data_IF_957463699106
#
_entry.id   IF_957463699106
#
_cell.length_a   1.000
_cell.length_b   1.000
_cell.length_c   1.000
_cell.angle_alpha   90.00
_cell.angle_beta   90.00
_cell.angle_gamma   90.00
#
_symmetry.space_group_name_H-M   'P 1'
#
loop_
_entity.id
_entity.type
_entity.pdbx_description
1 polymer ?
#
# COMPACT_ATOMS: atom_id res chain seq x y z
N UNK A 1 -15.44 16.50 2.09
CA UNK A 1 -16.74 16.63 1.85
C UNK A 1 -17.62 15.83 2.55
N UNK A 2 -17.75 14.81 3.31
CA UNK A 2 -18.62 14.29 3.96
C UNK A 2 -18.62 14.93 5.04
N UNK A 3 -17.62 15.09 5.67
CA UNK A 3 -17.74 15.92 7.30
C UNK A 3 -18.55 17.86 6.81
N UNK A 4 -18.50 17.96 5.19
CA UNK A 4 -18.93 19.66 5.47
C UNK A 4 -20.45 19.16 5.45
N UNK A 5 -20.54 18.05 4.86
CA UNK A 5 -22.37 18.12 4.36
C UNK A 5 -22.98 17.57 5.47
N UNK A 6 -22.29 17.01 6.42
CA UNK A 6 -22.89 16.94 8.01
C UNK A 6 -23.00 18.38 8.81
N UNK A 7 -21.84 18.98 8.97
CA UNK A 7 -21.20 20.31 9.58
C UNK A 7 -22.44 21.28 9.38
N UNK A 8 -23.27 21.38 8.24
CA UNK A 8 -24.02 22.69 8.30
C UNK A 8 -26.13 21.93 8.83
N UNK A 9 -26.13 20.85 9.04
CA UNK A 9 -27.26 19.96 9.46
C UNK A 9 -26.84 19.55 10.80
N UNK A 10 -25.89 19.41 11.71
CA UNK A 10 -25.23 19.14 13.36
C UNK A 10 -25.30 20.69 13.70
N UNK A 11 -24.98 21.93 12.98
CA UNK A 11 -25.00 22.68 13.63
C UNK A 11 -26.23 23.73 14.65
N UNK A 12 -27.27 22.65 13.95
CA UNK A 12 -28.76 23.04 14.85
C UNK A 12 -29.10 22.19 15.36
N UNK A 13 -28.22 20.91 15.92
CA UNK A 13 -28.87 20.12 16.72
C UNK A 13 -28.53 19.73 18.09
N UNK A 14 -29.28 20.30 19.01
CA UNK A 14 -29.19 19.97 20.52
C UNK A 14 -29.33 18.97 20.37
N UNK A 15 -27.86 18.40 21.52
CA UNK A 15 -28.06 17.20 21.89
C UNK A 15 -28.68 16.63 23.27
N UNK A 16 -29.33 18.22 24.15
CA UNK A 16 -29.63 17.57 25.33
C UNK A 16 -28.95 16.71 26.06
N UNK A 17 -30.19 15.23 26.48
CA UNK A 17 -29.06 14.87 27.36
C UNK A 17 -28.87 13.53 26.75
N UNK A 18 -28.09 13.75 25.39
CA UNK A 18 -27.38 12.89 24.82
C UNK A 18 -27.91 12.19 23.94
N UNK A 19 -27.26 11.67 21.99
CA UNK A 19 -27.57 10.91 21.49
C UNK A 19 -27.23 9.56 21.32
N UNK A 20 -28.29 8.65 21.53
CA UNK A 20 -27.90 7.20 22.07
C UNK A 20 -27.86 6.74 20.60
N UNK A 21 -27.92 6.96 19.09
CA UNK A 21 -28.06 6.14 17.86
C UNK A 21 -28.31 7.43 16.70
N UNK A 22 -27.10 7.21 15.42
CA UNK A 22 -27.10 7.69 14.77
C UNK A 22 -27.14 6.91 13.51
N UNK A 23 -27.80 6.78 12.56
CA UNK A 23 -27.58 6.17 11.43
C UNK A 23 -27.71 6.59 10.09
N UNK A 24 -26.99 6.84 9.10
CA UNK A 24 -26.83 7.03 7.70
C UNK A 24 -27.03 5.88 6.95
N UNK A 25 -27.73 6.65 6.16
CA UNK A 25 -28.41 5.93 4.76
C UNK A 25 -28.06 6.82 3.55
N UNK A 26 -27.20 6.53 2.62
CA UNK A 26 -26.63 7.15 1.43
C UNK A 26 -27.73 5.54 0.32
N UNK A 27 -29.19 6.26 -0.08
CA UNK A 27 -30.13 5.78 -1.40
C UNK A 27 -29.07 5.59 -2.37
N UNK A 28 -28.06 6.44 -3.23
CA UNK A 28 -27.69 6.37 -4.32
C UNK A 28 -25.81 7.35 -3.90
N UNK A 29 -25.43 7.06 -4.60
CA UNK A 29 -23.95 7.18 -4.26
C UNK A 29 -23.25 7.12 -5.91
N UNK A 30 -22.19 8.37 -6.50
CA UNK A 30 -22.02 8.24 -7.42
C UNK A 30 -20.16 8.43 -7.48
N UNK A 31 -19.31 8.07 -8.06
CA UNK A 31 -17.73 8.11 -8.30
C UNK A 31 -17.30 9.42 -7.49
N UNK A 32 -16.53 9.83 -6.72
CA UNK A 32 -16.55 10.60 -6.13
C UNK A 32 -15.04 11.23 -7.01
N UNK A 33 -14.81 11.78 -7.59
CA UNK A 33 -13.28 12.16 -8.51
C UNK A 33 -12.80 12.93 -7.46
N UNK A 34 -11.37 12.46 -7.38
CA UNK A 34 -10.26 12.81 -6.79
C UNK A 34 -9.96 14.09 -6.59
N UNK A 35 -10.63 15.36 -6.10
CA UNK A 35 -10.04 16.48 -6.23
C UNK A 35 -9.09 16.90 -4.64
N UNK A 36 -7.47 17.16 -5.43
CA UNK A 36 -6.72 17.10 -4.46
C UNK A 36 -6.31 18.94 -4.81
N UNK A 37 -6.62 19.65 -3.87
CA UNK A 37 -6.76 21.12 -3.43
C UNK A 37 -5.30 21.64 -3.82
N UNK A 38 -5.01 22.71 -4.72
CA UNK A 38 -3.75 23.03 -5.30
C UNK A 38 -3.20 24.00 -4.10
N UNK A 39 -2.06 23.41 -4.08
CA UNK A 39 -1.21 23.90 -3.00
C UNK A 39 -0.59 24.98 -3.45
N UNK A 40 -0.84 25.31 -5.01
CA UNK A 40 -0.23 26.99 -5.43
C UNK A 40 -1.24 27.46 -5.05
N UNK A 41 -2.86 27.45 -5.34
CA UNK A 41 -3.97 28.27 -4.68
C UNK A 41 -3.83 28.03 -3.17
N UNK A 42 -2.80 27.77 -2.55
CA UNK A 42 -3.43 27.82 -1.21
C UNK A 42 -1.63 29.06 -1.06
N UNK A 43 -1.17 29.14 -2.01
CA UNK A 43 0.40 29.66 -2.07
C UNK A 43 -0.46 31.05 -2.23
N UNK A 44 -1.23 31.33 -2.90
CA UNK A 44 -1.80 32.55 -3.11
C UNK A 44 -2.74 33.40 -1.96
N UNK A 45 -3.07 32.41 -1.24
CA UNK A 45 -3.98 32.83 0.03
C UNK A 45 -2.93 33.14 1.57
N UNK A 46 -1.31 32.11 1.23
CA UNK A 46 -0.77 31.96 2.63
C UNK A 46 0.76 32.57 2.31
N UNK A 47 0.97 32.89 0.80
CA UNK A 47 2.44 33.37 0.78
C UNK A 47 4.11 32.47 0.57
N UNK A 48 3.60 31.81 0.30
CA UNK A 48 4.53 30.38 0.06
C UNK A 48 4.09 29.41 -0.96
N UNK A 49 5.02 29.86 -2.39
CA UNK A 49 4.73 28.39 -3.22
C UNK A 49 5.11 27.58 -2.83
N UNK A 50 4.89 26.38 -3.83
CA UNK A 50 5.68 24.60 -3.52
C UNK A 50 6.86 24.69 -3.69
N UNK A 51 7.23 25.50 -4.62
CA UNK A 51 8.96 25.65 -4.93
C UNK A 51 9.28 26.14 -4.23
N UNK A 52 9.00 27.24 -2.96
CA UNK A 52 9.84 28.15 -2.64
C UNK A 52 9.92 27.13 -0.52
N UNK A 53 8.82 26.87 -0.55
CA UNK A 53 8.65 25.52 0.31
C UNK A 53 9.65 24.47 0.39
N UNK A 54 9.83 23.70 -1.45
CA UNK A 54 10.94 22.59 -1.20
C UNK A 54 12.13 23.04 -1.08
N UNK A 55 12.07 24.39 -1.70
CA UNK A 55 14.01 24.52 -1.60
C UNK A 55 14.32 25.14 0.02
N UNK A 56 13.23 25.66 0.27
CA UNK A 56 13.90 26.01 2.16
C UNK A 56 13.65 24.45 2.60
N UNK A 57 13.17 23.12 2.60
CA UNK A 57 13.38 22.13 3.18
C UNK A 57 14.39 21.36 2.59
N UNK A 58 14.76 21.83 1.19
CA UNK A 58 16.26 20.74 0.91
C UNK A 58 17.51 21.62 1.49
N UNK A 59 17.46 23.07 1.53
CA UNK A 59 18.49 23.65 2.35
C UNK A 59 18.58 23.46 4.07
N UNK A 60 17.16 23.48 4.61
CA UNK A 60 17.58 22.37 5.93
C UNK A 60 18.09 21.17 6.23
N UNK A 61 17.35 20.45 5.07
CA UNK A 61 17.83 18.77 5.56
C UNK A 61 18.35 18.11 5.04
N UNK A 62 19.15 18.81 4.05
CA UNK A 62 20.55 18.21 3.04
C UNK A 62 19.83 18.26 1.30
N UNK A 63 20.78 18.48 0.45
CA UNK A 63 20.52 17.41 -0.81
C UNK A 63 19.77 16.19 -1.16
N UNK A 64 19.17 15.72 -1.46
CA UNK A 64 18.25 14.40 -1.49
C UNK A 64 17.31 14.35 -0.56
N UNK A 65 17.58 14.67 0.73
CA UNK A 65 16.31 14.44 1.74
C UNK A 65 14.45 14.74 1.23
N UNK A 66 14.78 15.60 0.11
CA UNK A 66 13.49 15.91 -0.41
C UNK A 66 13.24 15.16 -1.47
N UNK A 67 12.61 14.49 -1.99
CA UNK A 67 12.10 13.49 -3.41
C UNK A 67 10.79 13.38 -3.62
N UNK A 68 9.99 13.44 -4.96
CA UNK A 68 9.20 12.70 -5.51
C UNK A 68 9.07 11.30 -5.87
N UNK A 69 8.28 10.65 -5.30
CA UNK A 69 7.85 9.28 -5.77
C UNK A 69 7.08 9.34 -7.25
N UNK A 70 8.13 8.42 -8.09
CA UNK A 70 7.02 8.50 -9.51
C UNK A 70 6.83 6.97 -10.13
N UNK A 71 5.65 6.86 -10.55
CA UNK A 71 5.18 5.26 -11.17
C UNK A 71 6.49 4.90 -11.98
N UNK A 72 7.09 3.65 -12.17
CA UNK A 72 8.12 3.22 -12.87
C UNK A 72 7.62 2.05 -13.47
N UNK A 73 7.50 1.86 -14.42
CA UNK A 73 6.78 0.33 -15.22
C UNK A 73 7.55 -1.23 -15.05
N UNK A 74 7.08 -1.51 -14.04
CA UNK A 74 7.59 -2.99 -13.14
C UNK A 74 6.25 -3.61 -12.45
N UNK A 75 6.06 -5.01 -12.73
CA UNK A 75 5.23 -5.35 -12.33
C UNK A 75 5.38 -6.12 -10.71
N UNK A 76 6.90 -5.81 -10.55
CA UNK A 76 7.47 -6.18 -9.27
C UNK A 76 7.07 -5.33 -8.34
N UNK A 77 6.67 -5.24 -7.11
CA UNK A 77 5.93 -4.22 -6.40
C UNK A 77 7.13 -2.81 -5.95
N UNK A 78 8.52 -3.67 -5.45
CA UNK A 78 9.65 -2.92 -4.71
C UNK A 78 10.14 -1.90 -5.97
N UNK A 79 10.02 -2.15 -7.18
CA UNK A 79 10.54 -1.09 -8.48
C UNK A 79 9.25 -0.95 -8.77
N UNK A 80 7.92 -0.81 -8.62
CA UNK A 80 6.61 0.11 -9.05
C UNK A 80 6.66 1.17 -9.12
N UNK A 81 7.76 1.85 -8.52
CA UNK A 81 8.14 3.23 -7.99
C UNK A 81 9.44 3.76 -8.24
N UNK A 82 10.00 5.00 -8.48
CA UNK A 82 11.23 5.55 -8.72
C UNK A 82 11.33 6.89 -7.53
N UNK A 83 12.32 6.79 -7.15
CA UNK A 83 12.30 8.66 -6.29
C UNK A 83 13.18 9.49 -7.46
N UNK A 84 13.06 10.32 -7.52
CA UNK A 84 13.60 12.00 -8.45
C UNK A 84 13.15 12.77 -7.60
N UNK A 85 14.48 13.92 -7.70
CA UNK A 85 14.35 15.43 -7.64
C UNK A 85 12.91 16.15 -7.26
N UNK A 86 12.79 16.60 -6.69
CA UNK A 86 11.37 17.23 -6.07
C UNK A 86 10.57 17.90 -7.45
N UNK A 87 11.45 18.70 -8.04
CA UNK A 87 11.26 19.60 -9.04
C UNK A 87 11.34 19.15 -10.78
N UNK A 88 11.91 17.78 -11.00
CA UNK A 88 12.32 17.29 -12.31
C UNK A 88 10.51 17.26 -12.88
N UNK A 89 11.06 16.87 -14.31
CA UNK A 89 9.40 17.33 -15.16
C UNK A 89 9.42 15.62 -15.41
N UNK A 90 7.74 15.77 -14.62
CA UNK A 90 7.17 14.64 -15.31
C UNK A 90 6.70 13.99 -16.60
N UNK A 91 7.02 13.09 -16.98
CA UNK A 91 6.73 12.08 -17.67
C UNK A 91 5.59 11.87 -17.84
N UNK A 92 4.44 12.09 -19.08
CA UNK A 92 3.09 11.94 -18.67
C UNK A 92 2.93 10.39 -18.74
N UNK A 93 2.85 9.78 -18.19
CA UNK A 93 2.33 8.25 -18.29
C UNK A 93 0.58 8.40 -18.95
N UNK A 94 0.49 7.75 -19.62
CA UNK A 94 -0.76 7.15 -20.57
C UNK A 94 -1.42 5.92 -19.89
N UNK A 95 -0.13 5.24 -18.88
CA UNK A 95 -1.18 4.42 -18.06
C UNK A 95 -2.04 4.57 -17.00
N UNK A 96 -2.76 3.59 -17.36
CA UNK A 96 -3.82 3.65 -16.12
C UNK A 96 -3.76 3.18 -14.76
N UNK A 97 -3.66 3.90 -13.68
CA UNK A 97 -3.54 3.33 -12.48
C UNK A 97 -4.53 2.15 -12.28
N UNK A 98 -4.01 0.77 -12.17
CA UNK A 98 -4.21 -0.14 -11.53
C UNK A 98 -4.47 -0.47 -9.93
N UNK A 99 -5.49 -0.15 -9.29
CA UNK A 99 -5.58 -0.28 -7.90
C UNK A 99 -5.55 -1.78 -7.76
N UNK A 100 -4.60 -2.25 -7.34
CA UNK A 100 -4.42 -3.44 -7.06
C UNK A 100 -4.42 -3.31 -5.27
N UNK A 101 -4.61 -4.49 -4.91
CA UNK A 101 -5.51 -4.64 -3.53
C UNK A 101 -4.41 -4.71 -2.49
N UNK A 102 -3.05 -3.89 -3.45
CA UNK A 102 -1.54 -4.10 -2.18
C UNK A 102 -1.29 -3.25 -1.27
N UNK A 103 -0.81 -3.30 0.01
CA UNK A 103 -0.61 -3.09 1.12
C UNK A 103 0.08 -1.33 0.48
N UNK A 104 -0.27 -0.17 1.43
CA UNK A 104 0.51 0.91 1.32
C UNK A 104 1.64 1.35 1.70
N UNK A 105 2.15 -0.01 2.68
CA UNK A 105 3.46 0.06 3.42
C UNK A 105 4.16 -1.18 2.95
N UNK A 106 4.87 -1.21 1.86
CA UNK A 106 6.37 -2.42 2.07
C UNK A 106 7.24 -1.91 3.21
N UNK A 107 7.49 -2.98 3.59
CA UNK A 107 9.07 -3.09 4.60
C UNK A 107 9.98 -3.28 3.35
N UNK A 108 10.91 -2.32 4.22
CA UNK A 108 12.66 -1.69 3.01
C UNK A 108 13.09 -2.92 2.51
N UNK A 109 13.08 -4.42 3.14
CA UNK A 109 13.15 -5.63 2.31
C UNK A 109 12.46 -6.72 3.20
N UNK A 110 11.92 -7.43 2.55
CA UNK A 110 11.29 -9.02 2.94
C UNK A 110 11.70 -9.46 3.85
N UNK A 111 10.87 -9.86 4.70
CA UNK A 111 11.20 -10.28 6.24
C UNK A 111 10.96 -11.66 5.66
N UNK A 112 11.90 -13.20 6.42
CA UNK A 112 11.82 -14.19 5.95
C UNK A 112 10.78 -14.70 7.48
N UNK A 113 9.82 -15.63 6.56
CA UNK A 113 9.23 -16.04 8.02
C UNK A 113 8.64 -17.44 8.09
N UNK A 114 8.32 -18.23 8.95
CA UNK A 114 8.33 -19.64 9.10
C UNK A 114 6.99 -19.96 9.24
N UNK A 115 6.92 -20.52 8.18
CA UNK A 115 5.21 -21.37 8.43
C UNK A 115 5.09 -22.61 8.73
N UNK A 116 4.35 -22.18 10.17
CA UNK A 116 4.02 -23.51 10.75
C UNK A 116 3.05 -24.79 10.46
N UNK A 117 2.38 -24.04 9.86
CA UNK A 117 1.07 -24.95 9.10
C UNK A 117 0.59 -24.43 7.97
N UNK A 118 0.18 -25.57 7.16
CA UNK A 118 0.14 -24.98 5.99
C UNK A 118 -1.39 -25.76 5.37
N UNK A 119 -2.28 -25.58 5.29
CA UNK A 119 -3.55 -26.31 3.89
C UNK A 119 -2.97 -26.98 2.99
N UNK A 120 -3.73 -28.06 3.08
CA UNK A 120 -3.76 -29.02 1.63
C UNK A 120 -3.30 -27.74 0.30
N UNK A 121 -4.24 -26.95 0.69
CA UNK A 121 -3.79 -26.01 -0.50
C UNK A 121 -3.00 -25.34 -0.68
N UNK A 122 -2.20 -25.31 0.31
CA UNK A 122 -0.82 -24.69 0.00
C UNK A 122 -0.69 -23.42 0.53
N UNK A 123 -2.22 -22.44 1.63
CA UNK A 123 -1.79 -21.62 2.00
C UNK A 123 -1.51 -21.52 3.71
N UNK A 124 -0.99 -20.46 4.21
CA UNK A 124 -0.81 -20.92 6.03
C UNK A 124 -1.76 -20.95 6.16
N UNK A 125 -1.75 -21.27 7.84
CA UNK A 125 -2.73 -21.32 8.78
C UNK A 125 -2.46 -20.76 10.28
N UNK A 126 -0.37 -20.86 10.28
CA UNK A 126 -0.23 -20.28 11.20
C UNK A 126 1.57 -20.13 10.29
N UNK A 127 1.66 -18.89 11.26
CA UNK A 127 3.17 -18.44 11.24
C UNK A 127 4.15 -17.64 12.00
N UNK A 128 5.57 -17.58 12.15
CA UNK A 128 6.08 -17.13 13.14
C UNK A 128 7.06 -15.91 12.37
N UNK A 129 6.87 -14.97 12.89
CA UNK A 129 7.32 -13.36 12.51
C UNK A 129 7.73 -12.85 13.28
N UNK A 130 9.02 -12.03 13.42
CA UNK A 130 9.67 -11.39 14.28
C UNK A 130 9.56 -12.06 15.99
N UNK A 131 9.67 -13.58 16.26
CA UNK A 131 9.06 -14.33 17.29
C UNK A 131 7.97 -14.41 17.67
N UNK A 132 6.75 -13.62 17.20
CA UNK A 132 5.46 -13.96 17.35
C UNK A 132 5.13 -14.89 16.85
N UNK A 133 3.69 -15.38 17.14
CA UNK A 133 3.33 -16.50 16.40
C UNK A 133 1.87 -15.79 15.83
N UNK A 134 1.29 -15.83 14.84
CA UNK A 134 0.52 -15.21 14.21
C UNK A 134 -0.98 -16.54 13.53
N UNK A 135 -1.76 -16.38 14.15
CA UNK A 135 -2.87 -17.10 13.91
C UNK A 135 -3.61 -16.80 12.53
N UNK A 136 -3.75 -17.45 11.69
CA UNK A 136 -3.90 -16.91 10.13
C UNK A 136 -5.48 -17.10 9.99
N UNK A 137 -6.74 -15.95 10.16
CA UNK A 137 -8.54 -15.87 10.27
C UNK A 137 -8.75 -15.91 8.79
N UNK A 138 -8.13 -15.20 7.74
CA UNK A 138 -8.79 -15.10 7.20
C UNK A 138 -7.24 -14.94 5.78
N UNK A 139 -7.69 -15.59 4.62
CA UNK A 139 -6.64 -16.10 3.35
C UNK A 139 -7.10 -15.29 2.10
N UNK A 140 -6.49 -14.61 1.08
CA UNK A 140 -6.77 -14.02 -0.37
C UNK A 140 -5.85 -14.19 -1.11
N UNK A 141 -6.11 -14.70 -2.36
CA UNK A 141 -5.09 -15.05 -3.22
C UNK A 141 -4.85 -15.95 -3.72
N UNK A 142 -3.44 -16.29 -4.82
CA UNK A 142 -2.72 -15.73 -5.01
C UNK A 142 -2.80 -15.22 -5.81
N UNK A 143 -2.11 -13.69 -5.63
CA UNK A 143 -1.85 -12.94 -7.23
C UNK A 143 -0.09 -13.50 -7.24
N UNK A 144 0.01 -14.12 -8.06
CA UNK A 144 0.52 -14.40 -9.15
C UNK A 144 1.70 -13.59 -9.92
N UNK A 145 3.10 -13.31 -9.23
CA UNK A 145 3.86 -12.03 -9.94
C UNK A 145 5.23 -12.87 -10.48
N UNK A 146 5.20 -13.04 -11.85
CA UNK A 146 6.58 -13.55 -12.31
C UNK A 146 7.76 -12.75 -12.51
N UNK A 147 8.94 -13.02 -12.41
CA UNK A 147 10.33 -12.36 -12.59
C UNK A 147 9.97 -11.78 -13.88
N UNK A 148 11.01 -10.78 -14.00
CA UNK A 148 11.15 -9.55 -14.94
C UNK A 148 11.84 -10.66 -16.04
N UNK A 149 11.83 -11.46 -16.89
CA UNK A 149 12.62 -12.30 -17.31
C UNK A 149 13.90 -11.28 -18.70
N UNK A 150 13.38 -10.31 -18.78
CA UNK A 150 14.18 -9.56 -19.15
C UNK A 150 15.51 -8.57 -18.56
N UNK A 151 15.64 -8.62 -17.33
CA UNK A 151 16.36 -7.87 -16.37
C UNK A 151 16.75 -9.29 -15.52
N UNK A 152 16.19 -10.25 -15.28
CA UNK A 152 16.81 -11.21 -14.29
C UNK A 152 16.98 -12.62 -14.82
N UNK A 153 18.48 -13.08 -15.11
CA UNK A 153 18.58 -14.13 -16.20
C UNK A 153 18.53 -15.35 -15.28
N UNK A 154 17.84 -15.63 -15.32
CA UNK A 154 17.41 -17.55 -14.93
C UNK A 154 17.43 -17.53 -13.53
N UNK A 155 17.64 -16.86 -13.05
CA UNK A 155 17.74 -17.18 -11.06
C UNK A 155 16.66 -16.68 -10.40
N UNK A 156 15.69 -16.07 -11.13
CA UNK A 156 14.61 -15.49 -10.08
C UNK A 156 13.49 -16.47 -10.00
N UNK A 157 12.86 -16.61 -9.25
CA UNK A 157 11.40 -18.12 -9.45
C UNK A 157 10.41 -16.94 -9.07
N UNK A 158 9.58 -17.17 -9.48
CA UNK A 158 7.89 -16.72 -9.56
C UNK A 158 7.29 -16.32 -7.82
N UNK A 159 6.48 -15.39 -7.43
CA UNK A 159 6.29 -15.49 -6.62
C UNK A 159 4.39 -15.31 -6.44
N UNK A 160 4.15 -16.11 -5.54
CA UNK A 160 2.85 -15.98 -5.27
C UNK A 160 2.46 -15.14 -3.84
N UNK A 161 1.51 -14.30 -3.99
CA UNK A 161 0.87 -13.26 -2.73
C UNK A 161 -0.14 -13.61 -2.06
N UNK A 162 -0.43 -13.29 -0.95
CA UNK A 162 -1.41 -13.51 0.04
C UNK A 162 -1.46 -12.69 0.72
N UNK A 163 -2.94 -12.03 0.70
CA UNK A 163 -2.84 -11.07 1.94
C UNK A 163 -3.92 -12.00 2.96
N UNK A 164 -3.34 -12.09 4.45
CA UNK A 164 -3.20 -12.77 5.65
C UNK A 164 -4.14 -11.62 6.32
N UNK A 165 -5.31 -11.80 7.32
CA UNK A 165 -5.80 -11.25 8.50
C UNK A 165 -5.69 -12.60 9.58
N UNK A 166 -4.84 -11.57 10.52
CA UNK A 166 -4.87 -12.42 11.95
C UNK A 166 -6.02 -12.41 12.50
N UNK A 167 -6.11 -13.11 13.77
CA UNK A 167 -7.60 -13.60 14.56
C UNK A 167 -7.40 -11.81 15.16
N UNK A 168 -6.08 -11.04 15.40
CA UNK A 168 -6.40 -9.20 15.62
C UNK A 168 -7.01 -8.69 14.79
N UNK A 169 -6.92 -8.82 13.58
CA UNK A 169 -7.45 -8.44 12.52
C UNK A 169 -6.37 -7.29 11.76
N UNK A 170 -5.26 -7.99 12.39
CA UNK A 170 -4.01 -7.46 11.66
C UNK A 170 -3.85 -8.23 10.41
N UNK A 171 -3.45 -6.88 9.53
CA UNK A 171 -3.33 -7.49 7.83
C UNK A 171 -1.72 -7.80 7.66
N UNK A 172 -1.70 -8.83 6.86
CA UNK A 172 -0.09 -9.01 6.33
C UNK A 172 0.07 -9.01 4.81
N UNK A 173 0.88 -9.04 4.35
CA UNK A 173 0.68 -8.93 2.79
C UNK A 173 2.20 -10.02 2.63
N UNK A 174 1.91 -11.48 2.46
CA UNK A 174 3.35 -12.14 2.91
C UNK A 174 3.02 -13.17 1.06
N UNK A 175 4.15 -13.46 0.87
CA UNK A 175 4.54 -14.33 -0.09
C UNK A 175 5.21 -15.52 -0.40
N UNK A 176 4.87 -16.30 -1.34
CA UNK A 176 5.77 -18.20 -1.10
C UNK A 176 6.84 -17.93 -2.29
N UNK A 177 7.83 -17.95 -2.38
CA UNK A 177 8.94 -17.72 -3.51
C UNK A 177 9.04 -18.93 -4.36
N UNK A 178 9.09 -19.33 -4.97
CA UNK A 178 8.22 -20.42 -5.57
C UNK A 178 7.53 -21.23 -5.59
N UNK A 179 7.64 -22.35 -6.15
CA UNK A 179 6.29 -23.21 -6.32
C UNK A 179 7.45 -25.47 -6.14
N UNK A 180 6.52 -25.22 -5.19
CA UNK A 180 6.87 -26.72 -4.84
C UNK A 180 7.09 -27.97 -6.05
N UNK A 181 7.85 -28.38 -6.44
CA UNK A 181 8.28 -29.33 -7.85
C UNK A 181 8.59 -28.48 -8.85
N UNK A 182 8.86 -27.61 -9.24
CA UNK A 182 9.59 -26.41 -10.18
C UNK A 182 11.13 -27.18 -11.02
N UNK A 183 11.27 -27.85 -10.16
CA UNK A 183 12.52 -28.38 -11.06
C UNK A 183 13.91 -27.58 -10.34
N UNK A 184 13.38 -26.75 -9.42
CA UNK A 184 14.86 -26.05 -9.09
C UNK A 184 15.41 -26.32 -7.55
N UNK A 185 14.61 -27.02 -7.13
CA UNK A 185 15.70 -27.62 -5.75
C UNK A 185 14.82 -26.95 -4.52
N UNK A 186 14.85 -27.84 -2.97
CA UNK A 186 14.17 -26.71 -2.00
C UNK A 186 12.59 -26.76 -1.53
N UNK A 187 12.67 -26.44 -0.62
CA UNK A 187 10.65 -26.38 -0.43
C UNK A 187 11.00 -24.86 -0.54
N UNK A 188 10.31 -24.27 -0.58
CA UNK A 188 9.59 -22.64 -1.19
C UNK A 188 9.71 -21.87 0.04
N UNK A 189 10.37 -20.98 0.04
CA UNK A 189 10.88 -20.01 1.19
C UNK A 189 9.69 -18.85 1.19
N UNK A 190 9.34 -18.57 2.03
CA UNK A 190 8.05 -17.70 2.83
C UNK A 190 8.79 -16.51 3.14
N UNK A 191 8.40 -15.36 2.91
CA UNK A 191 8.03 -13.95 3.54
C UNK A 191 7.03 -12.82 3.44
N UNK A 192 7.47 -11.81 4.68
CA UNK A 192 6.27 -10.78 4.46
C UNK A 192 7.00 -9.99 4.01
N UNK A 193 6.36 -9.00 2.78
CA UNK A 193 6.32 -7.63 2.11
C UNK A 193 6.00 -6.94 2.75
N UNK A 194 4.70 -7.03 3.00
CA UNK A 194 4.17 -5.55 3.94
C UNK A 194 3.07 -5.46 4.51
N UNK A 195 2.51 -4.34 5.29
CA UNK A 195 1.79 -4.55 6.41
C UNK A 195 0.59 -3.46 5.12
N UNK A 196 -1.23 -3.90 5.22
CA UNK A 196 -2.18 -3.43 5.44
C UNK A 196 -2.92 -2.77 6.21
N UNK A 197 -2.66 -0.96 6.24
CA UNK A 197 -3.27 -0.38 6.88
C UNK A 197 -4.78 -0.51 7.16
#
# INVERSE_FOLDING_TARGET
HICRLFAAKLDDVEAGFGIEMMRLRASWAEPLALAQQDLEAAAERHGTSLAACIDRLSVRLGEGAVTRPVLHASHIPERAQRWQPPLAPQTPSQTELAFHQRPLKLLDRPERIAVLYATPDGYPQRFRWRGNVHDVARVEGPERIAPEWWRERGAARLRDYYRIEDGEGRRYWIYRQGLVGDGRGGLPDWYLQGLCA
#
